data_IF_670623059179
#
_entry.id   IF_670623059179
#
_cell.length_a   1.000
_cell.length_b   1.000
_cell.length_c   1.000
_cell.angle_alpha   90.00
_cell.angle_beta   90.00
_cell.angle_gamma   90.00
#
_symmetry.space_group_name_H-M   'P 1'
#
loop_
_entity.id
_entity.type
_entity.pdbx_description
1 polymer ?
#
# COMPACT_ATOMS: atom_id res chain seq x y z
N UNK A 1 -7.65 -4.71 11.85
CA UNK A 1 -7.42 -3.32 12.54
C UNK A 1 -6.48 -3.60 13.12
N UNK A 2 -6.70 -3.38 15.28
CA UNK A 2 -5.63 -3.22 16.29
C UNK A 2 -4.31 -4.44 15.91
N UNK A 3 -4.31 -5.53 15.34
CA UNK A 3 -3.17 -6.52 15.15
C UNK A 3 -2.30 -5.45 14.28
N UNK A 4 -2.84 -5.08 12.71
CA UNK A 4 -2.09 -4.25 11.62
C UNK A 4 -0.91 -3.16 12.26
N UNK A 5 -2.04 -2.06 13.36
CA UNK A 5 -1.51 -1.04 13.98
C UNK A 5 -0.35 -1.16 15.73
N UNK A 6 -0.60 -2.67 15.83
CA UNK A 6 0.39 -2.97 16.63
C UNK A 6 1.70 -3.81 16.45
N UNK A 7 1.48 -4.40 14.92
CA UNK A 7 2.58 -4.59 14.04
C UNK A 7 3.17 -3.63 13.05
N UNK A 8 2.77 -2.49 13.47
CA UNK A 8 3.76 -1.17 12.18
C UNK A 8 3.00 -1.40 10.89
N UNK A 9 2.04 -1.95 10.66
CA UNK A 9 2.40 -2.29 8.87
C UNK A 9 3.15 -2.87 8.49
N UNK A 10 4.27 -3.55 8.86
CA UNK A 10 5.44 -3.94 7.86
C UNK A 10 5.20 -4.85 7.08
N UNK A 11 4.20 -5.87 7.35
CA UNK A 11 4.30 -6.40 6.43
C UNK A 11 2.59 -6.70 5.25
N UNK A 12 2.08 -5.36 5.42
CA UNK A 12 1.11 -4.70 4.58
C UNK A 12 1.62 -4.02 3.35
N UNK A 13 1.12 -4.57 2.11
CA UNK A 13 2.05 -3.86 0.53
C UNK A 13 1.28 -2.08 0.60
N UNK A 14 -0.09 -2.60 0.86
CA UNK A 14 -0.86 -0.81 1.06
C UNK A 14 -0.64 -0.23 2.65
N UNK A 15 0.40 -0.33 3.15
CA UNK A 15 0.69 -0.12 4.36
C UNK A 15 0.40 1.85 4.53
N UNK A 16 0.89 2.53 3.55
CA UNK A 16 1.06 4.00 3.59
C UNK A 16 -0.43 4.31 3.18
N UNK A 17 -1.18 3.58 2.22
CA UNK A 17 -2.85 4.35 2.08
C UNK A 17 -3.66 3.97 3.62
N UNK A 18 -3.39 2.85 3.80
CA UNK A 18 -4.16 2.46 5.63
C UNK A 18 -3.89 3.15 6.37
N UNK A 19 -2.52 3.37 6.61
CA UNK A 19 -2.31 4.43 7.78
C UNK A 19 -2.59 5.94 7.67
N UNK A 20 -2.70 6.43 6.07
CA UNK A 20 -3.15 7.15 5.68
C UNK A 20 -4.68 7.93 6.09
N UNK A 21 -5.63 6.60 5.37
CA UNK A 21 -6.98 6.11 6.03
C UNK A 21 -7.32 6.53 7.04
N UNK A 22 -6.51 5.90 8.04
CA UNK A 22 -7.05 5.21 9.50
C UNK A 22 -6.76 6.85 10.24
N UNK A 23 -5.74 6.79 9.92
CA UNK A 23 -5.11 8.46 10.63
C UNK A 23 -6.32 9.75 10.37
N UNK A 24 -7.11 9.83 8.94
CA UNK A 24 -7.59 10.45 8.30
C UNK A 24 -9.12 10.31 9.27
N UNK A 25 -9.50 9.34 9.65
CA UNK A 25 -10.68 8.84 10.38
C UNK A 25 -10.84 8.98 11.76
N UNK A 26 -9.26 9.15 12.42
CA UNK A 26 -9.06 9.54 13.70
C UNK A 26 -9.27 11.24 14.35
N UNK A 27 -8.84 11.72 12.98
CA UNK A 27 -8.50 13.30 13.32
C UNK A 27 -10.04 13.69 12.58
N UNK A 28 -11.19 13.20 12.24
CA UNK A 28 -11.91 13.97 12.51
C UNK A 28 -12.92 14.06 13.40
N UNK A 29 -13.49 14.89 14.19
CA UNK A 29 -14.14 15.65 15.29
C UNK A 29 -15.35 14.38 15.76
N UNK A 30 -16.06 14.19 14.59
CA UNK A 30 -17.31 13.50 14.37
C UNK A 30 -16.96 11.97 14.41
N UNK A 31 -17.69 11.11 15.36
CA UNK A 31 -17.66 9.62 15.53
C UNK A 31 -18.05 9.29 13.56
N UNK A 32 -17.38 8.35 12.92
CA UNK A 32 -17.33 7.63 11.78
C UNK A 32 -17.41 6.47 11.68
N UNK A 33 -18.60 5.81 11.06
CA UNK A 33 -19.04 4.81 10.89
C UNK A 33 -19.06 4.30 9.65
N UNK A 34 -18.75 2.84 9.44
CA UNK A 34 -18.55 2.07 7.95
C UNK A 34 -19.93 1.28 7.64
N UNK A 35 -20.46 1.53 7.03
CA UNK A 35 -21.79 0.67 6.33
C UNK A 35 -21.23 -0.39 5.35
N UNK A 36 -21.15 -1.34 5.17
CA UNK A 36 -21.00 -2.25 4.27
C UNK A 36 -22.30 -2.26 3.13
N UNK A 37 -22.22 -1.68 2.07
CA UNK A 37 -23.18 -1.78 1.27
C UNK A 37 -23.38 -3.23 -0.26
N UNK A 38 -24.10 -4.04 0.07
CA UNK A 38 -23.71 -4.92 -1.22
C UNK A 38 -23.39 -4.25 -2.54
N UNK A 39 -22.60 -4.76 -3.76
CA UNK A 39 -23.07 -3.88 -4.68
C UNK A 39 -24.24 -4.26 -5.59
N UNK A 40 -24.41 -3.54 -6.77
CA UNK A 40 -25.58 -3.92 -7.48
C UNK A 40 -27.09 -3.98 -6.56
N UNK A 41 -27.46 -3.79 -5.24
CA UNK A 41 -28.41 -3.08 -4.69
C UNK A 41 -29.25 -1.86 -5.29
N UNK A 42 -29.26 -1.40 -6.13
CA UNK A 42 -29.24 -0.15 -6.47
C UNK A 42 -29.37 1.24 -5.60
N UNK A 43 -28.17 1.06 -4.74
CA UNK A 43 -28.01 2.34 -3.89
C UNK A 43 -27.71 3.71 -4.67
N UNK A 44 -28.51 4.71 -4.61
CA UNK A 44 -27.96 5.53 -5.45
C UNK A 44 -26.47 6.21 -5.22
N UNK A 45 -26.28 6.60 -4.12
CA UNK A 45 -25.32 6.96 -4.09
C UNK A 45 -23.54 6.14 -4.42
N UNK A 46 -24.08 4.74 -3.76
CA UNK A 46 -23.19 4.07 -4.37
C UNK A 46 -22.69 3.37 -5.76
N UNK A 47 -24.02 3.61 -6.37
CA UNK A 47 -23.59 3.33 -8.08
C UNK A 47 -22.91 4.75 -8.82
N UNK A 48 -23.45 6.04 -8.41
CA UNK A 48 -22.44 7.12 -8.46
C UNK A 48 -20.90 7.10 -8.03
N UNK A 49 -20.86 6.67 -7.23
CA UNK A 49 -19.39 6.13 -6.72
C UNK A 49 -18.44 5.60 -7.74
N UNK A 50 -19.10 4.15 -8.24
CA UNK A 50 -19.32 3.34 -9.02
C UNK A 50 -18.65 4.21 -10.17
N UNK A 51 -19.72 4.70 -10.67
CA UNK A 51 -19.13 5.57 -11.73
C UNK A 51 -18.16 6.02 -12.20
N UNK A 52 -18.55 6.97 -11.01
CA UNK A 52 -16.92 8.22 -10.62
C UNK A 52 -15.49 7.90 -10.54
N UNK A 53 -15.34 6.58 -9.56
CA UNK A 53 -14.13 5.41 -9.35
C UNK A 53 -13.91 4.92 -11.19
N UNK A 54 -15.03 4.48 -11.92
CA UNK A 54 -14.74 3.94 -13.55
C UNK A 54 -13.80 5.11 -14.44
N UNK A 55 -14.57 6.01 -14.20
CA UNK A 55 -14.30 7.59 -15.03
C UNK A 55 -12.72 8.09 -14.18
N UNK A 56 -12.64 8.26 -13.39
CA UNK A 56 -11.34 7.88 -12.96
C UNK A 56 -9.51 7.31 -13.12
N UNK A 57 -10.70 5.92 -13.20
CA UNK A 57 -9.62 4.83 -13.68
C UNK A 57 -9.35 5.22 -15.21
N UNK A 58 -10.10 5.60 -15.98
CA UNK A 58 -10.05 6.35 -18.15
C UNK A 58 -9.30 7.42 -17.95
N UNK A 59 -9.22 8.08 -16.45
CA UNK A 59 -7.85 9.27 -16.84
C UNK A 59 -6.32 9.15 -16.94
N UNK A 60 -5.95 9.88 -17.80
CA UNK A 60 -4.64 9.35 -18.56
C UNK A 60 -3.60 10.19 -17.80
N UNK A 61 -3.98 11.32 -16.96
CA UNK A 61 -3.24 11.95 -15.84
C UNK A 61 -4.41 11.41 -14.47
N UNK A 62 -3.25 10.84 -13.10
CA UNK A 62 -4.00 10.85 -12.08
C UNK A 62 -3.76 11.81 -11.47
N UNK A 63 -4.46 12.64 -10.25
CA UNK A 63 -4.05 13.61 -9.41
C UNK A 63 -2.88 13.27 -8.39
N UNK A 64 -2.12 13.85 -7.56
CA UNK A 64 -1.48 13.82 -6.93
C UNK A 64 -2.24 13.55 -5.58
N UNK A 65 -2.69 12.53 -4.94
CA UNK A 65 -3.02 12.18 -3.63
C UNK A 65 -1.97 12.32 -2.29
N UNK A 66 -2.59 13.20 -1.76
CA UNK A 66 -1.94 13.47 -0.53
C UNK A 66 -1.56 12.24 0.73
N UNK A 67 -0.87 11.50 0.69
CA UNK A 67 -0.95 10.84 2.11
C UNK A 67 -0.32 11.09 3.49
N UNK A 68 0.25 12.48 3.42
CA UNK A 68 0.61 12.87 4.79
C UNK A 68 -0.33 12.44 6.11
N UNK A 69 0.09 12.82 7.22
CA UNK A 69 -0.26 12.00 8.16
C UNK A 69 -0.09 12.79 9.60
N UNK A 70 -0.92 13.53 10.16
CA UNK A 70 -0.61 14.42 11.09
C UNK A 70 1.00 13.38 12.36
N UNK A 71 1.59 14.21 13.07
CA UNK A 71 2.82 13.70 13.68
C UNK A 71 2.32 12.90 14.96
N UNK A 72 0.96 13.24 15.29
CA UNK A 72 0.02 12.85 16.95
C UNK A 72 -0.49 11.86 16.53
N UNK A 73 -0.40 11.51 15.00
CA UNK A 73 -1.45 10.40 15.02
C UNK A 73 -0.09 9.08 14.02
N UNK A 74 0.58 9.40 13.76
CA UNK A 74 1.69 8.90 12.88
C UNK A 74 2.72 7.82 13.47
N UNK A 75 2.03 6.30 13.12
CA UNK A 75 2.40 5.19 14.13
C UNK A 75 4.01 5.07 13.27
N UNK A 76 5.14 5.15 14.25
CA UNK A 76 6.27 4.86 13.51
C UNK A 76 6.87 3.24 13.68
N UNK A 77 6.54 2.64 14.32
CA UNK A 77 6.80 1.36 13.71
C UNK A 77 5.63 0.31 14.94
N UNK A 78 6.26 -1.06 15.14
CA UNK A 78 5.81 -2.00 15.88
C UNK A 78 5.72 -1.79 17.37
N UNK A 79 4.89 -2.31 18.14
CA UNK A 79 4.49 -2.16 19.80
C UNK A 79 5.76 -2.85 20.11
N UNK A 80 6.64 -2.73 21.00
CA UNK A 80 7.37 -3.93 21.33
C UNK A 80 7.26 -5.01 21.79
N UNK A 81 5.85 -4.98 22.30
CA UNK A 81 5.11 -6.31 23.29
C UNK A 81 4.49 -6.91 21.75
N UNK A 82 4.35 -6.66 20.41
CA UNK A 82 3.91 -7.40 19.62
C UNK A 82 5.40 -7.91 18.98
N UNK A 83 6.95 -7.42 18.43
CA UNK A 83 7.79 -7.55 18.00
C UNK A 83 8.44 -9.10 18.36
N UNK A 84 8.69 -9.85 16.92
CA UNK A 84 8.42 -11.04 17.14
C UNK A 84 10.19 -10.96 15.92
N UNK A 85 10.64 -11.73 15.99
CA UNK A 85 12.12 -12.02 14.92
C UNK A 85 12.30 -11.55 14.03
N UNK A 86 11.03 -12.37 13.49
CA UNK A 86 10.60 -12.23 11.90
C UNK A 86 9.74 -11.08 11.42
N UNK A 87 8.94 -10.12 12.53
CA UNK A 87 8.57 -8.76 12.21
C UNK A 87 9.90 -7.98 12.55
N UNK A 88 10.61 -8.24 13.20
CA UNK A 88 12.21 -7.53 13.44
C UNK A 88 12.68 -7.91 11.50
N UNK A 89 13.39 -8.41 11.48
CA UNK A 89 13.85 -9.18 10.08
C UNK A 89 13.12 -8.42 8.96
N UNK A 90 12.24 -8.62 8.92
CA UNK A 90 11.53 -8.20 7.63
C UNK A 90 11.42 -6.33 7.57
N UNK A 91 11.29 -6.17 8.74
CA UNK A 91 11.38 -3.98 8.83
C UNK A 91 12.77 -3.86 8.32
N UNK A 92 13.69 -5.01 8.99
CA UNK A 92 15.15 -4.57 8.77
C UNK A 92 15.35 -4.60 7.20
N UNK A 93 15.16 -5.91 6.75
CA UNK A 93 15.14 -6.19 5.06
C UNK A 93 15.01 -5.17 4.54
N UNK A 94 13.33 -4.53 4.44
CA UNK A 94 12.54 -3.50 4.01
C UNK A 94 13.23 -2.37 3.67
N UNK A 95 13.57 -1.82 5.09
CA UNK A 95 14.75 -0.58 5.02
C UNK A 95 16.11 -0.64 4.42
N UNK A 96 16.87 -2.03 4.38
CA UNK A 96 17.75 -2.30 3.52
C UNK A 96 17.96 -2.30 2.16
N UNK A 97 16.62 -2.27 1.98
CA UNK A 97 16.30 -2.78 0.20
C UNK A 97 16.45 -1.47 -0.13
N UNK A 98 15.94 -0.22 0.35
CA UNK A 98 15.42 1.02 0.20
C UNK A 98 17.21 1.73 0.05
N UNK A 99 18.00 0.98 0.38
CA UNK A 99 19.12 1.52 0.30
C UNK A 99 20.81 0.66 -0.02
N UNK A 100 19.63 -0.37 -0.98
CA UNK A 100 20.59 -0.89 -2.24
C UNK A 100 20.72 -0.66 -3.19
N UNK A 101 21.62 0.06 -3.83
CA UNK A 101 22.60 -0.33 -4.71
C UNK A 101 22.18 -1.37 -5.53
N UNK A 102 21.61 -1.52 -6.99
CA UNK A 102 21.72 -2.92 -7.84
C UNK A 102 23.24 -2.80 -8.17
N UNK A 103 23.27 -4.56 -8.05
CA UNK A 103 24.36 -4.86 -8.37
C UNK A 103 24.63 -4.96 -9.92
N UNK A 104 25.50 -4.15 -10.19
CA UNK A 104 26.09 -3.66 -11.96
C UNK A 104 25.91 -5.19 -12.67
N UNK A 105 26.59 -6.39 -12.21
CA UNK A 105 26.07 -7.49 -13.08
C UNK A 105 24.85 -7.99 -12.79
N UNK A 106 24.23 -8.09 -11.64
CA UNK A 106 22.64 -8.34 -11.75
C UNK A 106 21.89 -8.05 -12.58
N UNK A 107 22.05 -6.95 -12.65
CA UNK A 107 21.28 -5.95 -13.50
C UNK A 107 20.97 -6.52 -14.81
N UNK A 108 22.89 -6.47 -15.42
CA UNK A 108 23.47 -7.02 -16.82
C UNK A 108 22.51 -8.51 -17.25
N UNK A 109 22.58 -9.11 -16.08
CA UNK A 109 22.15 -10.54 -16.29
C UNK A 109 20.68 -10.61 -16.34
N UNK A 110 20.08 -10.00 -15.32
CA UNK A 110 18.41 -9.71 -16.05
C UNK A 110 17.95 -8.84 -16.69
N UNK A 111 18.85 -8.41 -17.60
CA UNK A 111 18.44 -7.19 -18.60
C UNK A 111 18.63 -8.43 -19.95
N UNK A 112 19.83 -9.52 -19.78
CA UNK A 112 20.15 -10.67 -20.51
C UNK A 112 19.46 -11.93 -20.99
N UNK A 113 18.53 -12.08 -19.43
CA UNK A 113 17.61 -13.07 -19.40
C UNK A 113 16.44 -12.55 -20.33
N UNK A 114 15.76 -11.01 -19.97
CA UNK A 114 14.74 -10.46 -20.57
C UNK A 114 14.94 -10.20 -22.53
N UNK A 115 16.32 -10.40 -22.77
CA UNK A 115 16.80 -10.53 -24.52
C UNK A 115 16.93 -12.19 -24.59
N UNK A 116 16.25 -13.29 -24.97
CA UNK A 116 16.59 -14.26 -26.06
C UNK A 116 16.16 -14.98 -25.33
N UNK A 117 15.59 -16.47 -26.05
CA UNK A 117 15.42 -16.80 -27.44
C UNK A 117 14.29 -17.62 -27.69
N UNK A 118 13.68 -16.85 -28.83
CA UNK A 118 12.31 -17.37 -29.54
C UNK A 118 12.86 -17.43 -30.99
N UNK A 119 13.56 -18.26 -30.98
CA UNK A 119 14.72 -18.56 -32.79
C UNK A 119 15.33 -19.42 -32.69
N UNK A 120 14.61 -20.75 -32.59
CA UNK A 120 15.42 -22.09 -33.60
C UNK A 120 14.40 -22.68 -34.64
N UNK A 121 13.77 -22.70 -35.89
CA UNK A 121 13.28 -23.74 -36.47
C UNK A 121 14.17 -24.86 -36.50
N UNK A 122 13.43 -26.25 -36.36
CA UNK A 122 13.50 -27.64 -36.50
C UNK A 122 14.09 -28.56 -37.97
#
# INVERSE_FOLDING_TARGET
REKHENQGYITQQNASLTKAIVAAMRERRAGTFMRWVKGHNSHPGNEKADELSGLGALKQVHGMIDLSVSTKLKLTGCKLTWLTQKLAYSAIRQRKQLTLTPRRRTAANLSRSHLSPTMYPS
#
